data_IF_273293532676
#
_entry.id   IF_273293532676
#
_cell.length_a   1.000
_cell.length_b   1.000
_cell.length_c   1.000
_cell.angle_alpha   90.00
_cell.angle_beta   90.00
_cell.angle_gamma   90.00
#
_symmetry.space_group_name_H-M   'P 1'
#
loop_
_entity.id
_entity.type
_entity.pdbx_description
1 polymer ?
#
# COMPACT_ATOMS: atom_id res chain seq x y z
N UNK A 1 -18.44 -12.81 3.28
CA UNK A 1 -18.15 -11.97 2.66
C UNK A 1 -17.18 -13.16 1.84
N UNK A 2 -16.89 -13.22 1.04
CA UNK A 2 -15.69 -13.89 0.32
C UNK A 2 -13.73 -13.68 0.85
N UNK A 3 -13.45 -14.61 1.11
CA UNK A 3 -11.99 -14.85 1.38
C UNK A 3 -11.20 -13.74 0.79
N UNK A 4 -10.92 -13.64 -0.54
CA UNK A 4 -10.40 -13.15 -1.41
C UNK A 4 -11.11 -11.41 -1.29
N UNK A 5 -12.52 -11.12 -1.25
CA UNK A 5 -12.57 -9.96 -0.82
C UNK A 5 -12.71 -9.48 0.15
N UNK A 6 -12.17 -9.86 1.91
CA UNK A 6 -11.58 -10.06 2.94
C UNK A 6 -10.35 -9.08 2.91
N UNK A 7 -9.52 -10.17 1.71
CA UNK A 7 -7.96 -10.01 1.55
C UNK A 7 -8.02 -8.79 1.43
N UNK A 8 -8.32 -8.33 -0.14
CA UNK A 8 -8.37 -7.10 -0.88
C UNK A 8 -8.69 -6.12 0.11
N UNK A 9 -9.60 -6.09 0.91
CA UNK A 9 -10.36 -4.95 1.41
C UNK A 9 -9.21 -4.74 3.07
N UNK A 10 -8.49 -5.51 3.62
CA UNK A 10 -7.50 -5.62 4.53
C UNK A 10 -6.27 -4.69 3.54
N UNK A 11 -5.69 -5.21 2.70
CA UNK A 11 -4.59 -4.91 2.00
C UNK A 11 -4.74 -3.45 1.40
N UNK A 12 -6.09 -2.95 0.26
CA UNK A 12 -6.65 -1.35 0.51
C UNK A 12 -6.69 -0.78 1.92
N UNK A 13 -6.92 -1.04 2.71
CA UNK A 13 -6.62 -0.12 4.40
C UNK A 13 -5.61 0.10 4.21
N UNK A 14 -4.39 -0.99 4.50
CA UNK A 14 -2.94 -0.82 4.91
C UNK A 14 -2.81 -0.17 4.06
N UNK A 15 -2.92 -0.06 2.44
CA UNK A 15 -2.32 0.88 1.26
C UNK A 15 -2.71 2.59 1.54
N UNK A 16 -3.87 2.80 2.03
CA UNK A 16 -4.46 3.52 2.19
C UNK A 16 -3.83 4.54 3.58
N UNK A 17 -3.77 3.72 4.56
CA UNK A 17 -2.78 4.24 5.83
C UNK A 17 -1.00 4.61 5.51
N UNK A 18 -0.59 3.71 5.01
CA UNK A 18 0.76 4.15 4.20
C UNK A 18 1.31 4.79 3.16
N UNK A 19 -0.05 5.24 2.87
CA UNK A 19 -0.06 6.28 1.64
C UNK A 19 -0.10 7.38 2.29
N UNK A 20 -1.18 7.51 3.73
CA UNK A 20 -1.27 9.31 4.14
C UNK A 20 -0.03 9.44 5.15
N UNK A 21 0.57 7.97 6.36
CA UNK A 21 1.69 8.33 6.60
C UNK A 21 3.11 8.99 6.07
N UNK A 22 3.33 8.02 4.84
CA UNK A 22 4.10 8.54 3.76
C UNK A 22 3.93 9.70 2.94
N UNK A 23 3.22 10.28 2.85
CA UNK A 23 2.93 11.30 2.31
C UNK A 23 2.61 13.01 3.62
N UNK A 24 2.74 12.41 4.66
CA UNK A 24 2.82 13.36 5.49
C UNK A 24 4.20 13.75 6.60
N UNK A 25 4.66 12.07 6.42
CA UNK A 25 5.97 12.43 6.45
C UNK A 25 7.08 13.03 5.54
N UNK A 26 6.60 13.05 4.04
CA UNK A 26 7.21 13.83 3.10
C UNK A 26 7.02 15.41 2.94
N UNK A 27 5.60 15.73 3.33
CA UNK A 27 5.12 16.81 3.69
C UNK A 27 6.34 17.45 4.74
N UNK A 28 6.55 17.15 6.17
CA UNK A 28 6.76 17.41 7.25
C UNK A 28 8.41 17.27 6.96
N UNK A 29 9.21 16.58 5.77
CA UNK A 29 10.63 16.88 6.05
C UNK A 29 10.77 17.88 5.38
N UNK A 30 9.91 19.15 4.92
CA UNK A 30 10.56 20.01 4.25
C UNK A 30 10.84 20.47 2.91
N UNK A 31 9.92 19.75 2.46
CA UNK A 31 9.87 19.95 0.71
C UNK A 31 11.50 19.57 0.24
N UNK A 32 11.63 18.31 0.41
CA UNK A 32 13.21 17.44 -0.13
C UNK A 32 12.21 17.17 -1.33
N UNK A 33 12.47 17.51 -2.74
CA UNK A 33 12.12 17.63 -3.83
C UNK A 33 12.31 16.25 -4.04
N UNK A 34 11.70 15.35 -3.62
CA UNK A 34 11.41 13.32 -4.20
C UNK A 34 10.36 13.84 -5.22
N UNK A 35 11.19 12.53 -6.25
CA UNK A 35 10.68 12.79 -7.70
C UNK A 35 8.99 12.68 -7.85
N UNK A 36 7.96 13.93 -7.47
CA UNK A 36 6.84 13.73 -7.19
C UNK A 36 5.84 12.83 -5.93
N UNK A 37 5.47 13.96 -5.25
CA UNK A 37 4.27 12.99 -4.39
C UNK A 37 4.10 11.27 -4.50
N UNK A 38 3.42 11.69 -5.91
CA UNK A 38 2.65 10.83 -6.73
C UNK A 38 3.81 9.19 -6.84
N UNK A 39 5.33 9.44 -7.32
CA UNK A 39 6.05 8.67 -7.18
C UNK A 39 6.03 7.47 -5.85
N UNK A 40 5.71 8.07 -4.17
CA UNK A 40 6.09 7.93 -3.53
C UNK A 40 4.69 7.32 -3.19
N UNK A 41 3.62 7.39 -3.41
CA UNK A 41 2.45 6.96 -3.55
C UNK A 41 2.40 5.35 -4.27
N UNK A 42 2.94 5.89 -5.24
CA UNK A 42 2.47 4.45 -6.25
C UNK A 42 3.50 3.69 -5.92
N UNK A 43 4.94 3.96 -5.53
CA UNK A 43 5.42 2.61 -4.63
C UNK A 43 5.59 2.14 -3.26
N UNK A 44 4.41 2.85 -2.14
CA UNK A 44 3.46 2.06 -1.53
C UNK A 44 2.23 1.54 -2.08
N UNK A 45 1.88 2.05 -3.19
CA UNK A 45 0.80 1.46 -3.31
C UNK A 45 1.21 0.14 -4.37
N UNK A 46 1.86 -0.27 -4.76
CA UNK A 46 2.88 -1.37 -5.65
C UNK A 46 3.35 -2.39 -4.38
N UNK A 47 3.55 -2.22 -3.86
CA UNK A 47 4.48 -2.49 -2.71
C UNK A 47 3.38 -3.58 -2.12
N UNK A 48 2.28 -2.79 -1.28
CA UNK A 48 0.84 -3.03 -0.64
C UNK A 48 0.18 -4.49 -1.49
N UNK A 49 0.08 -3.70 -3.03
CA UNK A 49 -0.55 -4.63 -3.96
C UNK A 49 0.06 -6.33 -4.18
N UNK A 50 2.01 -5.99 -3.93
CA UNK A 50 2.52 -7.31 -3.88
C UNK A 50 2.27 -8.24 -2.91
N UNK A 51 2.43 -7.23 -1.99
CA UNK A 51 1.89 -8.25 -0.51
C UNK A 51 0.67 -9.04 -0.22
N UNK A 52 -0.72 -8.65 -1.06
CA UNK A 52 -1.60 -8.87 -1.15
C UNK A 52 -1.73 -10.00 -2.03
N UNK A 53 -1.42 -9.78 -3.20
CA UNK A 53 -0.92 -11.10 -4.22
C UNK A 53 -0.28 -12.16 -3.72
N UNK A 54 0.82 -11.92 -2.76
CA UNK A 54 1.48 -12.98 -2.14
C UNK A 54 0.88 -13.75 -1.34
N UNK A 55 0.01 -12.99 0.12
CA UNK A 55 -0.92 -13.65 0.85
C UNK A 55 -2.27 -14.53 0.40
N UNK A 56 -2.84 -14.06 -1.28
CA UNK A 56 -3.75 -14.24 -1.74
C UNK A 56 -2.83 -15.83 -2.22
N UNK A 57 -2.22 -15.99 -2.92
CA UNK A 57 -1.47 -17.31 -3.05
C UNK A 57 -1.39 -18.13 -2.04
N UNK A 58 -0.69 -17.51 -0.46
CA UNK A 58 -1.16 -18.48 0.34
C UNK A 58 -2.10 -18.64 1.28
N UNK A 59 -3.16 -18.02 0.51
CA UNK A 59 -4.52 -18.44 0.92
C UNK A 59 -5.15 -19.57 -0.35
N UNK A 60 -4.53 -19.66 -1.30
CA UNK A 60 -5.02 -20.44 -2.36
C UNK A 60 -4.57 -21.75 -2.03
N UNK A 61 -3.28 -21.94 -1.89
CA UNK A 61 -2.48 -22.89 -1.22
C UNK A 61 -3.37 -23.76 -0.46
N UNK A 62 -4.00 -23.66 0.54
CA UNK A 62 -4.73 -24.12 1.36
C UNK A 62 -5.88 -24.34 1.26
#
# INVERSE_FOLDING_TARGET
MKASTKLWLKYSGIGLVASLVVTSLLEAAGGIAYPSSEGAIFGVMTAVVGAAINEAFKVAER
#
